data_IF_089906555674
#
_entry.id   IF_089906555674
#
_cell.length_a   1.000
_cell.length_b   1.000
_cell.length_c   1.000
_cell.angle_alpha   90.00
_cell.angle_beta   90.00
_cell.angle_gamma   90.00
#
_symmetry.space_group_name_H-M   'P 1'
#
loop_
_entity.id
_entity.type
_entity.pdbx_description
1 polymer ?
#
# COMPACT_ATOMS: atom_id res chain seq x y z
N UNK A 1 21.21 2.87 4.60
CA UNK A 1 20.31 3.62 4.86
C UNK A 1 20.65 5.13 4.82
N UNK A 2 21.48 5.50 3.86
CA UNK A 2 21.36 6.96 3.21
C UNK A 2 20.71 6.53 1.70
N UNK A 3 21.33 5.00 1.06
CA UNK A 3 21.29 5.47 -0.53
C UNK A 3 19.63 4.99 -0.92
N UNK A 4 18.86 4.30 -0.40
CA UNK A 4 17.46 4.05 -0.41
C UNK A 4 16.57 5.33 -0.11
N UNK A 5 17.33 6.52 0.36
CA UNK A 5 16.26 7.95 0.45
C UNK A 5 16.78 8.75 -0.38
N UNK A 6 17.92 8.46 -1.27
CA UNK A 6 18.36 9.42 -2.33
C UNK A 6 17.74 10.01 -3.65
N UNK A 7 16.94 7.85 -3.85
CA UNK A 7 16.04 8.14 -4.51
C UNK A 7 14.55 8.89 -4.72
N UNK A 8 14.51 9.39 -3.49
CA UNK A 8 13.02 10.04 -2.66
C UNK A 8 13.51 11.80 -2.94
N UNK A 9 14.84 11.91 -2.46
CA UNK A 9 15.30 13.38 -2.68
C UNK A 9 15.36 14.43 -3.84
N UNK A 10 14.76 13.14 -5.12
CA UNK A 10 14.58 14.38 -6.46
C UNK A 10 13.16 14.52 -6.63
N UNK A 11 13.27 15.99 -7.24
CA UNK A 11 12.25 16.27 -7.71
C UNK A 11 10.84 15.50 -8.03
N UNK A 12 9.85 15.13 -7.83
CA UNK A 12 8.97 13.69 -7.61
C UNK A 12 7.86 14.97 -9.43
N UNK A 13 7.88 13.95 -10.39
CA UNK A 13 7.22 14.40 -11.63
C UNK A 13 6.09 14.68 -11.62
N UNK A 14 5.45 15.94 -11.15
CA UNK A 14 3.93 16.28 -10.97
C UNK A 14 2.83 15.37 -11.62
N UNK A 15 2.88 14.41 -12.83
CA UNK A 15 2.21 13.65 -13.20
C UNK A 15 1.87 12.19 -12.76
N UNK A 16 2.99 11.98 -11.46
CA UNK A 16 2.84 10.29 -10.91
C UNK A 16 1.71 10.31 -9.75
N UNK A 17 1.24 9.22 -10.10
CA UNK A 17 0.04 9.00 -9.23
C UNK A 17 0.79 8.50 -7.59
N UNK A 18 -0.35 8.69 -6.71
CA UNK A 18 -0.04 8.29 -5.03
C UNK A 18 0.76 7.08 -5.07
N UNK A 19 0.26 5.64 -6.00
CA UNK A 19 0.43 4.66 -6.19
C UNK A 19 1.73 4.69 -6.52
N UNK A 20 2.12 5.09 -7.65
CA UNK A 20 3.49 5.31 -8.38
C UNK A 20 4.43 5.61 -7.31
N UNK A 21 4.24 6.87 -7.06
CA UNK A 21 4.90 7.24 -5.74
C UNK A 21 5.41 6.43 -4.38
N UNK A 22 3.91 5.83 -3.96
CA UNK A 22 4.43 4.94 -2.78
C UNK A 22 4.54 3.35 -3.57
N UNK A 23 4.72 3.04 -4.34
CA UNK A 23 5.84 2.14 -4.87
C UNK A 23 7.58 2.29 -4.80
N UNK A 24 7.66 3.63 -5.04
CA UNK A 24 8.73 4.19 -5.46
C UNK A 24 9.60 4.24 -3.51
N UNK A 25 8.36 4.48 -2.62
CA UNK A 25 9.33 4.93 -1.24
C UNK A 25 10.03 3.54 -0.76
N UNK A 26 10.68 3.74 -0.04
CA UNK A 26 11.25 3.33 1.19
C UNK A 26 10.23 1.92 2.41
N UNK A 27 10.70 0.89 2.41
CA UNK A 27 10.11 0.35 3.24
C UNK A 27 9.21 0.54 4.56
N UNK A 28 10.32 1.80 5.15
CA UNK A 28 9.72 2.58 6.23
C UNK A 28 9.08 3.28 6.09
N UNK A 29 8.48 4.18 4.80
CA UNK A 29 7.08 4.79 4.38
C UNK A 29 6.57 3.90 4.57
N UNK A 30 6.59 2.86 3.59
CA UNK A 30 5.02 1.99 3.22
C UNK A 30 4.68 1.31 4.59
N UNK A 31 5.44 0.65 5.67
CA UNK A 31 4.86 0.18 6.67
C UNK A 31 4.40 1.36 7.77
N UNK A 32 4.87 2.95 8.16
CA UNK A 32 4.38 3.41 8.73
C UNK A 32 3.30 4.22 7.92
N UNK A 33 2.52 3.98 6.81
CA UNK A 33 1.45 4.85 6.17
C UNK A 33 0.54 3.29 6.34
N UNK A 34 0.87 2.33 5.63
CA UNK A 34 0.07 0.91 5.97
C UNK A 34 -0.25 0.91 7.23
N UNK A 35 0.67 1.04 7.70
CA UNK A 35 0.61 0.43 9.32
C UNK A 35 1.37 -1.23 9.39
N UNK A 36 1.53 -1.79 10.10
CA UNK A 36 2.18 -2.96 9.97
C UNK A 36 2.05 -4.82 9.58
N UNK A 37 0.33 -4.54 9.58
CA UNK A 37 -0.15 -6.07 9.39
C UNK A 37 -0.80 -5.62 7.48
N UNK A 38 -1.46 -4.71 7.14
CA UNK A 38 -1.26 -4.51 6.05
C UNK A 38 -0.03 -3.91 4.74
N UNK A 39 0.65 -3.71 6.02
CA UNK A 39 2.14 -3.79 4.85
C UNK A 39 2.73 -5.28 5.04
N UNK A 40 2.63 -5.93 5.79
CA UNK A 40 2.95 -7.21 5.51
C UNK A 40 2.24 -7.81 4.25
N UNK A 41 0.81 -7.79 4.56
CA UNK A 41 -0.02 -8.16 3.27
C UNK A 41 0.23 -7.63 1.74
N UNK A 42 0.65 -6.80 1.46
CA UNK A 42 1.50 -5.60 0.94
C UNK A 42 2.34 -6.41 0.04
N UNK A 43 3.28 -6.53 0.68
CA UNK A 43 4.89 -7.12 0.56
C UNK A 43 5.15 -8.47 -0.11
N UNK A 44 4.23 -9.42 1.07
CA UNK A 44 3.88 -10.80 0.50
C UNK A 44 2.68 -10.93 -0.50
N UNK A 45 2.49 -9.98 -1.36
CA UNK A 45 1.69 -10.07 -2.88
C UNK A 45 0.07 -10.29 -2.71
N UNK A 46 -0.01 -10.86 -1.24
CA UNK A 46 -1.19 -11.11 -1.23
C UNK A 46 -2.74 -9.58 -1.54
N UNK A 47 -2.47 -8.54 -1.15
CA UNK A 47 -3.46 -7.37 -1.60
C UNK A 47 -2.23 -6.73 -2.51
N UNK A 48 -2.74 -6.38 -2.94
CA UNK A 48 -2.50 -4.50 -4.37
C UNK A 48 -2.92 -3.46 -3.32
N UNK A 49 -2.08 -2.46 -3.58
CA UNK A 49 -2.53 -1.55 -3.21
C UNK A 49 -3.65 -1.01 -2.89
N UNK A 50 -4.59 -1.12 -3.98
CA UNK A 50 -5.90 -0.72 -4.34
C UNK A 50 -6.74 -1.43 -3.78
N UNK A 51 -6.39 -2.23 -2.96
CA UNK A 51 -7.46 -3.42 -2.49
C UNK A 51 -7.75 -3.20 -1.02
N UNK A 52 -6.68 -1.83 -0.62
CA UNK A 52 -7.05 -1.79 0.89
C UNK A 52 -7.82 -0.68 1.15
N UNK A 53 -8.96 -0.20 -0.12
CA UNK A 53 -9.74 0.91 -0.15
C UNK A 53 -10.95 0.66 -0.61
N UNK A 54 -12.00 1.30 0.23
CA UNK A 54 -13.22 1.25 -0.39
C UNK A 54 -13.43 2.08 -1.72
N UNK A 55 -14.45 1.96 -2.08
CA UNK A 55 -14.21 3.05 -3.51
C UNK A 55 -14.17 4.98 -3.14
N UNK A 56 -14.82 5.05 -1.40
CA UNK A 56 -14.58 6.43 -1.47
C UNK A 56 -13.37 6.88 -1.03
N UNK A 57 -12.62 6.06 -0.95
CA UNK A 57 -10.85 5.76 -0.29
C UNK A 57 -10.73 5.77 0.86
N UNK A 58 -11.51 5.19 1.86
CA UNK A 58 -11.57 5.03 2.87
C UNK A 58 -10.45 3.62 2.88
N UNK A 59 -9.68 3.71 3.98
CA UNK A 59 -9.08 2.34 4.09
C UNK A 59 -10.00 1.34 4.54
N UNK A 60 -9.79 0.19 4.31
CA UNK A 60 -10.54 -0.99 5.18
C UNK A 60 -9.45 -1.12 6.44
N UNK A 61 -10.42 -1.91 7.38
CA UNK A 61 -9.63 -2.49 8.59
C UNK A 61 -9.40 -3.71 8.02
N UNK A 62 -8.98 -4.44 8.84
CA UNK A 62 -8.22 -6.35 8.33
C UNK A 62 -9.41 -6.62 8.57
N UNK A 63 -10.77 -6.93 9.23
CA UNK A 63 -11.69 -7.45 9.42
C UNK A 63 -12.69 -7.38 7.75
N UNK A 64 -12.69 -6.21 7.57
CA UNK A 64 -13.34 -5.58 6.26
C UNK A 64 -12.54 -6.36 5.29
N UNK A 65 -11.26 -7.02 5.45
CA UNK A 65 -10.42 -6.90 4.20
C UNK A 65 -10.52 -8.58 4.35
N UNK A 66 -10.57 -8.93 5.79
CA UNK A 66 -10.96 -11.01 5.20
C UNK A 66 -12.05 -11.08 4.74
N UNK A 67 -13.05 -10.16 5.49
CA UNK A 67 -14.32 -10.46 5.35
C UNK A 67 -14.64 -10.15 3.10
N UNK A 68 -14.18 -9.58 2.20
CA UNK A 68 -13.97 -9.32 1.32
C UNK A 68 -12.91 -10.55 0.51
N UNK A 69 -11.81 -10.89 1.17
CA UNK A 69 -11.38 -12.18 0.48
C UNK A 69 -12.49 -12.97 0.81
N UNK A 70 -12.49 -13.96 2.03
CA UNK A 70 -13.46 -14.75 1.89
C UNK A 70 -14.99 -14.95 1.15
N UNK A 71 -15.69 -13.39 0.86
CA UNK A 71 -16.55 -13.55 0.00
C UNK A 71 -16.57 -13.60 -1.59
N UNK A 72 -14.81 -13.28 -1.94
CA UNK A 72 -14.28 -13.71 -3.30
C UNK A 72 -14.12 -15.16 -3.54
N UNK A 73 -13.90 -15.93 -2.87
CA UNK A 73 -13.68 -17.37 -2.76
C UNK A 73 -14.87 -17.74 -2.25
N UNK A 74 -15.55 -17.61 -2.18
CA UNK A 74 -17.13 -18.80 -1.89
C UNK A 74 -17.85 -18.31 -3.12
N UNK A 75 -17.39 -19.33 -3.37
CA UNK A 75 -18.30 -19.93 -5.10
C UNK A 75 -19.57 -20.94 -4.35
#
# INVERSE_FOLDING_TARGET
PKDERTQLMGQIDANISFKEFFNLTDNFFQKEWLGPKRYKLYKEGQFDFDKFFDPKGRLYTLDELRELDERTFKI
#
